data_IF_451885304431
#
_entry.id   IF_451885304431
#
_cell.length_a   1.000
_cell.length_b   1.000
_cell.length_c   1.000
_cell.angle_alpha   90.00
_cell.angle_beta   90.00
_cell.angle_gamma   90.00
#
_symmetry.space_group_name_H-M   'P 1'
#
loop_
_entity.id
_entity.type
_entity.pdbx_description
1 polymer ?
#
# COMPACT_ATOMS: atom_id res chain seq x y z
N UNK A 1 -26.16 15.14 8.13
CA UNK A 1 -24.66 15.50 7.81
C UNK A 1 -24.13 13.76 7.67
N UNK A 2 -24.48 12.90 8.26
CA UNK A 2 -23.74 11.47 8.39
C UNK A 2 -24.38 10.98 7.10
N UNK A 3 -25.58 11.21 7.16
CA UNK A 3 -26.24 9.91 5.56
C UNK A 3 -25.58 10.40 4.28
N UNK A 4 -25.10 11.43 4.22
CA UNK A 4 -24.18 12.10 2.78
C UNK A 4 -22.58 11.79 2.67
N UNK A 5 -21.88 11.24 4.04
CA UNK A 5 -20.70 11.08 4.02
C UNK A 5 -20.70 9.71 3.81
N UNK A 6 -21.65 8.65 4.72
CA UNK A 6 -22.12 7.45 4.11
C UNK A 6 -22.10 6.67 3.17
N UNK A 7 -23.16 7.59 2.37
CA UNK A 7 -23.28 7.84 1.03
C UNK A 7 -21.83 7.56 -0.31
N UNK A 8 -21.34 8.31 0.46
CA UNK A 8 -19.64 8.90 -0.28
C UNK A 8 -18.50 7.66 0.00
N UNK A 9 -18.91 7.21 0.78
CA UNK A 9 -17.97 6.01 1.54
C UNK A 9 -18.49 4.72 0.85
N UNK A 10 -19.44 4.21 0.56
CA UNK A 10 -20.00 3.27 -0.26
C UNK A 10 -19.65 3.12 -1.62
N UNK A 11 -19.91 4.33 -2.35
CA UNK A 11 -19.88 4.72 -3.42
C UNK A 11 -17.86 4.64 -4.19
N UNK A 12 -17.32 4.94 -3.12
CA UNK A 12 -15.91 4.92 -2.85
C UNK A 12 -15.28 3.67 -2.86
N UNK A 13 -16.06 2.85 -2.18
CA UNK A 13 -15.99 1.28 -1.78
C UNK A 13 -16.33 0.76 -3.11
N UNK A 14 -17.38 1.02 -3.41
CA UNK A 14 -17.87 0.12 -5.00
C UNK A 14 -16.73 0.60 -6.03
N UNK A 15 -16.53 1.73 -6.28
CA UNK A 15 -15.54 2.33 -7.61
C UNK A 15 -14.30 1.20 -7.17
N UNK A 16 -13.78 1.53 -5.46
CA UNK A 16 -12.53 0.16 -5.53
C UNK A 16 -12.90 -1.10 -5.74
N UNK A 17 -14.01 -1.42 -6.00
CA UNK A 17 -14.18 -2.77 -6.20
C UNK A 17 -14.33 -2.97 -8.17
N UNK A 18 -14.54 -1.94 -8.32
CA UNK A 18 -14.46 -2.22 -9.57
C UNK A 18 -13.47 -1.87 -10.54
N UNK A 19 -12.61 -1.48 -9.69
CA UNK A 19 -11.09 -0.70 -9.81
C UNK A 19 -10.08 -2.60 -9.69
N UNK A 20 -10.43 -2.94 -8.51
CA UNK A 20 -9.47 -4.11 -8.30
C UNK A 20 -10.42 -5.42 -8.77
N UNK A 21 -11.39 -5.50 -9.56
CA UNK A 21 -11.80 -5.88 -10.58
C UNK A 21 -11.20 -5.98 -11.98
N UNK A 22 -11.02 -5.10 -12.44
CA UNK A 22 -10.59 -4.41 -13.54
C UNK A 22 -9.14 -4.68 -13.95
N UNK A 23 -8.40 -4.10 -12.67
CA UNK A 23 -7.15 -4.97 -12.22
C UNK A 23 -6.48 -6.53 -12.15
N UNK A 24 -7.86 -7.01 -12.01
CA UNK A 24 -7.30 -8.91 -11.22
C UNK A 24 -6.88 -8.52 -10.26
N UNK A 25 -7.28 -8.10 -9.28
CA UNK A 25 -6.87 -8.05 -7.92
C UNK A 25 -6.96 -9.96 -7.32
N UNK A 26 -6.14 -10.40 -6.73
CA UNK A 26 -6.10 -12.30 -6.54
C UNK A 26 -6.85 -11.97 -5.35
N UNK A 27 -7.38 -13.16 -5.21
CA UNK A 27 -7.96 -13.07 -4.00
C UNK A 27 -7.41 -14.66 -3.13
N UNK A 28 -7.77 -15.36 -1.69
CA UNK A 28 -6.94 -15.84 -0.97
C UNK A 28 -6.75 -17.42 -1.84
N UNK A 29 -7.56 -17.62 -2.73
CA UNK A 29 -7.44 -19.17 -3.10
C UNK A 29 -6.29 -18.62 -4.58
N UNK A 30 -6.83 -17.87 -5.14
CA UNK A 30 -5.50 -17.39 -5.98
C UNK A 30 -3.95 -17.19 -5.07
N UNK A 31 -3.52 -16.22 -4.42
CA UNK A 31 -2.65 -16.22 -3.81
C UNK A 31 -1.84 -17.63 -3.23
N UNK A 32 -2.85 -18.47 -2.35
CA UNK A 32 -2.29 -19.55 -2.02
C UNK A 32 -2.10 -20.92 -2.72
N UNK A 33 -2.85 -20.33 -4.26
CA UNK A 33 -2.25 -21.37 -4.81
C UNK A 33 -0.88 -21.19 -5.56
N UNK A 34 -0.39 -19.52 -5.99
CA UNK A 34 0.62 -18.91 -6.45
C UNK A 34 1.63 -19.04 -5.31
N UNK A 35 1.39 -19.02 -4.09
CA UNK A 35 2.77 -19.14 -3.27
C UNK A 35 3.26 -20.33 -2.75
N UNK A 36 1.77 -21.72 -3.50
CA UNK A 36 2.35 -23.18 -3.38
C UNK A 36 1.89 -23.64 -1.89
N UNK A 37 1.76 -25.22 -1.78
CA UNK A 37 1.09 -25.79 -0.66
C UNK A 37 1.44 -25.59 0.76
N UNK A 38 2.83 -25.23 0.74
CA UNK A 38 3.28 -24.73 1.95
C UNK A 38 3.46 -23.10 2.36
N UNK A 39 2.80 -22.39 1.42
CA UNK A 39 1.97 -21.19 1.90
C UNK A 39 0.82 -20.98 3.25
N UNK A 40 1.66 -19.82 4.11
CA UNK A 40 1.60 -19.82 5.19
C UNK A 40 0.33 -19.02 5.35
N UNK A 41 -0.44 -19.30 6.30
CA UNK A 41 -2.07 -18.95 6.47
C UNK A 41 -2.44 -17.68 6.16
N UNK A 42 -2.38 -17.62 5.38
CA UNK A 42 -2.89 -15.58 4.72
C UNK A 42 -3.35 -14.88 6.12
N UNK A 43 -4.63 -15.50 6.78
CA UNK A 43 -5.03 -14.85 7.66
C UNK A 43 -4.32 -14.24 8.81
N UNK A 44 -3.12 -15.46 9.02
CA UNK A 44 -1.98 -15.29 9.85
C UNK A 44 -1.05 -14.09 9.57
N UNK A 45 -0.62 -14.36 8.32
CA UNK A 45 0.11 -13.35 7.61
C UNK A 45 -0.53 -11.76 7.84
N UNK A 46 -1.73 -11.56 7.60
CA UNK A 46 -2.74 -10.58 7.46
C UNK A 46 -2.56 -10.05 8.95
N UNK A 47 -2.73 -10.81 9.80
CA UNK A 47 -2.86 -10.36 11.64
C UNK A 47 -1.40 -10.10 12.08
N UNK A 48 -0.18 -11.10 11.35
CA UNK A 48 1.20 -10.50 12.11
C UNK A 48 1.55 -9.04 11.13
N UNK A 49 0.69 -8.15 10.05
CA UNK A 49 1.04 -7.29 9.35
C UNK A 49 2.04 -7.74 8.21
N UNK A 50 2.18 -8.71 7.96
CA UNK A 50 3.01 -9.48 6.89
C UNK A 50 2.75 -9.14 5.47
N UNK A 51 1.06 -8.80 5.37
CA UNK A 51 0.46 -9.27 4.14
C UNK A 51 -0.46 -8.04 4.30
N UNK A 52 -0.80 -7.35 3.48
CA UNK A 52 -2.13 -6.25 3.27
C UNK A 52 -3.49 -7.19 2.38
N UNK A 53 -4.25 -7.25 3.23
CA UNK A 53 -5.55 -7.61 2.25
C UNK A 53 -7.15 -6.72 2.50
N UNK A 54 -7.36 -6.14 1.68
CA UNK A 54 -8.50 -5.80 1.74
C UNK A 54 -9.83 -6.17 1.75
N UNK A 55 -10.44 -6.00 2.61
CA UNK A 55 -11.82 -7.03 3.01
C UNK A 55 -13.31 -5.99 2.27
N UNK A 56 -13.74 -6.97 1.31
CA UNK A 56 -14.64 -6.73 0.16
C UNK A 56 -15.57 -7.11 0.62
N UNK A 57 -17.02 -6.17 1.41
CA UNK A 57 -17.70 -7.15 2.28
C UNK A 57 -18.81 -7.44 1.58
N UNK A 58 -19.09 -7.51 -0.06
CA UNK A 58 -20.07 -7.61 -0.73
C UNK A 58 -19.52 -9.24 -0.97
N UNK A 59 -18.50 -9.41 -1.58
CA UNK A 59 -17.46 -10.38 -1.68
C UNK A 59 -17.50 -10.97 -0.84
N UNK A 60 -17.42 -10.98 0.58
CA UNK A 60 -17.04 -11.53 1.76
C UNK A 60 -15.74 -12.47 1.47
N UNK A 61 -14.67 -11.87 1.04
CA UNK A 61 -13.19 -11.64 0.98
C UNK A 61 -12.25 -10.69 1.14
N UNK A 62 -11.27 -11.63 0.95
CA UNK A 62 -10.27 -10.57 0.74
C UNK A 62 -9.91 -10.52 -0.42
N UNK A 63 -8.95 -9.28 -1.28
CA UNK A 63 -8.57 -9.23 -2.32
C UNK A 63 -7.31 -8.24 -1.93
N UNK A 64 -6.32 -8.91 -2.86
CA UNK A 64 -4.40 -8.24 -2.72
C UNK A 64 -4.27 -7.54 -3.45
N UNK A 65 -3.97 -6.04 -3.27
CA UNK A 65 -3.22 -5.64 -4.07
C UNK A 65 -1.90 -6.34 -4.83
N UNK A 66 -1.86 -6.22 -6.61
CA UNK A 66 -0.91 -6.92 -6.74
C UNK A 66 0.55 -6.59 -6.75
N UNK A 67 0.89 -5.48 -6.70
CA UNK A 67 2.17 -4.19 -6.25
C UNK A 67 2.61 -5.11 -5.33
N UNK A 68 2.69 -5.92 -3.97
CA UNK A 68 2.87 -6.63 -3.02
C UNK A 68 3.42 -8.12 -3.43
N UNK A 69 3.57 -8.49 -4.49
CA UNK A 69 3.94 -9.97 -5.21
C UNK A 69 4.79 -9.00 -6.05
N UNK A 70 5.91 -9.95 -5.79
CA UNK A 70 7.64 -9.84 -6.84
C UNK A 70 7.82 -11.36 -7.37
N UNK A 71 7.54 -11.22 -8.91
CA UNK A 71 8.18 -12.71 -9.39
C UNK A 71 7.29 -14.04 -8.42
N UNK A 72 6.06 -13.64 -8.11
CA UNK A 72 4.97 -14.59 -7.66
C UNK A 72 5.09 -14.91 -5.78
N UNK A 73 6.28 -13.88 -5.54
CA UNK A 73 6.36 -14.17 -4.02
C UNK A 73 5.98 -12.82 -3.29
N UNK A 74 6.15 -12.83 -2.38
CA UNK A 74 5.72 -11.51 -1.25
C UNK A 74 6.98 -10.86 -1.70
N UNK A 75 6.89 -9.51 -1.65
CA UNK A 75 7.74 -8.98 -1.93
C UNK A 75 8.63 -8.44 -0.47
N UNK A 76 10.09 -8.40 -0.75
CA UNK A 76 10.56 -8.77 0.54
C UNK A 76 10.38 -7.70 1.71
N UNK A 77 10.55 -6.76 1.13
CA UNK A 77 10.13 -5.40 1.99
C UNK A 77 8.98 -5.02 2.07
N UNK A 78 7.81 -5.87 1.68
CA UNK A 78 6.49 -5.65 2.38
C UNK A 78 6.20 -5.48 4.01
N UNK A 79 6.56 -6.49 4.42
CA UNK A 79 6.33 -6.50 6.34
C UNK A 79 7.42 -5.40 6.67
N UNK A 80 8.36 -5.17 6.12
CA UNK A 80 8.80 -3.60 6.77
C UNK A 80 7.70 -2.42 6.22
N UNK A 81 7.73 -2.38 5.07
CA UNK A 81 6.63 -1.21 4.74
C UNK A 81 5.11 -1.69 5.94
N UNK A 82 4.27 -2.58 6.20
CA UNK A 82 3.51 -2.79 6.72
C UNK A 82 3.75 -2.30 8.49
N UNK A 83 4.91 -2.73 8.98
CA UNK A 83 5.13 -2.11 10.38
C UNK A 83 5.86 -0.79 10.28
N UNK A 84 6.32 -0.43 9.17
CA UNK A 84 6.41 1.52 8.88
C UNK A 84 4.92 2.11 9.37
N UNK A 85 3.96 1.76 8.41
CA UNK A 85 2.94 1.95 8.79
C UNK A 85 1.56 2.34 10.08
N UNK A 86 2.36 0.92 10.54
CA UNK A 86 1.56 0.89 11.80
C UNK A 86 2.23 1.53 13.29
N UNK A 87 3.52 2.40 12.41
CA UNK A 87 3.93 3.03 13.55
C UNK A 87 2.62 4.70 13.55
N UNK A 88 1.32 4.38 13.43
CA UNK A 88 0.41 5.30 12.91
C UNK A 88 -0.62 4.03 13.65
N UNK A 89 -0.99 4.30 14.83
CA UNK A 89 -2.07 3.81 15.57
C UNK A 89 -3.50 3.15 14.76
N UNK A 90 -3.74 3.86 13.72
CA UNK A 90 -4.92 4.36 12.94
C UNK A 90 -4.55 3.02 12.13
N UNK A 91 -3.13 2.84 11.79
CA UNK A 91 -3.15 1.96 10.30
C UNK A 91 -2.26 0.60 11.15
N UNK A 92 -2.81 0.32 12.38
CA UNK A 92 -2.32 -1.44 12.72
C UNK A 92 -2.92 -2.28 12.27
N UNK A 93 -2.93 -3.67 11.67
CA UNK A 93 -3.24 -4.46 11.42
C UNK A 93 -5.15 -4.46 12.92
N UNK A 94 -4.94 -4.09 13.97
CA UNK A 94 -6.05 -4.21 14.78
C UNK A 94 -7.15 -3.09 14.72
N UNK A 95 -6.23 -1.97 14.75
CA UNK A 95 -7.49 -0.66 13.98
C UNK A 95 -7.55 -0.56 13.00
N UNK A 96 -6.91 -0.92 11.69
CA UNK A 96 -7.40 -1.18 10.21
C UNK A 96 -7.74 -3.05 9.64
N UNK A 97 -8.75 -3.75 10.48
CA UNK A 97 -8.63 -5.00 10.11
C UNK A 97 -9.20 -5.17 8.52
N UNK A 98 -9.91 -4.57 7.87
CA UNK A 98 -10.36 -4.17 6.26
C UNK A 98 -9.15 -3.99 5.78
N UNK A 99 -8.12 -3.21 6.00
CA UNK A 99 -6.83 -3.07 5.18
C UNK A 99 -7.25 -2.11 4.62
N UNK A 100 -8.47 -0.52 4.88
CA UNK A 100 -8.99 0.15 4.03
C UNK A 100 -8.11 1.32 3.75
N UNK A 101 -8.04 1.66 5.50
CA UNK A 101 -6.77 2.67 5.50
C UNK A 101 -5.76 2.48 5.56
N UNK A 102 -4.99 1.74 5.54
CA UNK A 102 -3.61 1.39 4.41
C UNK A 102 -3.47 1.16 2.98
N UNK A 103 -4.87 0.86 2.51
CA UNK A 103 -4.85 1.12 1.09
C UNK A 103 -5.22 2.34 0.80
N UNK A 104 -5.94 3.54 1.16
CA UNK A 104 -6.43 4.81 0.70
C UNK A 104 -4.62 5.77 0.78
N UNK A 105 -3.78 5.60 1.65
CA UNK A 105 -2.46 6.18 2.18
C UNK A 105 -1.44 5.49 1.07
N UNK A 106 -1.70 4.15 1.09
CA UNK A 106 -0.52 3.71 -0.24
C UNK A 106 -1.43 3.93 -1.74
N UNK A 107 -2.69 4.38 -2.09
CA UNK A 107 -3.43 5.21 -3.29
C UNK A 107 -3.13 6.32 -3.41
N UNK A 108 -2.76 7.11 -2.35
CA UNK A 108 -3.15 8.84 -2.20
C UNK A 108 -1.34 8.85 -2.37
N UNK A 109 -1.26 9.73 -3.82
CA UNK A 109 -0.28 10.70 -4.75
C UNK A 109 0.72 11.62 -3.67
N UNK A 110 1.96 11.41 -3.99
CA UNK A 110 2.92 12.01 -2.72
C UNK A 110 3.50 12.83 -3.78
N UNK A 111 4.16 13.96 -3.22
CA UNK A 111 4.83 14.63 -3.98
C UNK A 111 6.66 14.43 -4.01
N UNK A 112 6.66 14.16 -2.98
CA UNK A 112 7.78 13.36 -2.70
C UNK A 112 8.24 11.68 -2.89
N UNK A 113 7.44 11.24 -3.89
CA UNK A 113 7.38 10.25 -4.28
C UNK A 113 7.20 10.88 -6.15
N UNK A 114 7.56 11.97 -6.80
CA UNK A 114 7.96 11.94 -8.04
C UNK A 114 8.97 11.87 -8.91
N UNK A 115 9.12 11.68 -9.79
CA UNK A 115 10.22 11.42 -10.55
C UNK A 115 11.50 12.38 -10.28
N UNK A 116 10.94 13.52 -10.32
CA UNK A 116 11.94 14.63 -10.02
C UNK A 116 12.42 14.72 -8.33
N UNK A 117 11.36 14.28 -7.45
CA UNK A 117 11.71 14.23 -6.00
C UNK A 117 12.72 12.87 -5.61
N UNK A 118 12.66 11.94 -6.64
CA UNK A 118 13.17 10.33 -6.26
C UNK A 118 14.35 10.85 -6.90
N UNK A 119 14.67 11.30 -8.25
CA UNK A 119 16.14 11.57 -8.95
C UNK A 119 16.88 12.30 -8.05
N UNK A 120 16.47 13.83 -7.03
CA UNK A 120 17.17 14.61 -6.33
C UNK A 120 17.73 13.62 -5.13
N UNK A 121 17.03 12.88 -4.77
CA UNK A 121 17.06 11.52 -3.49
C UNK A 121 18.48 11.09 -4.23
N UNK A 122 18.41 10.30 -4.90
CA UNK A 122 19.46 9.44 -5.79
C UNK A 122 20.83 10.31 -5.90
N UNK A 123 20.48 11.45 -6.38
CA UNK A 123 21.46 12.61 -7.06
C UNK A 123 22.28 12.73 -5.62
N UNK A 124 21.92 13.17 -4.80
CA UNK A 124 22.20 12.89 -3.13
C UNK A 124 23.26 12.37 -2.45
N UNK A 125 23.17 10.69 -3.22
CA UNK A 125 23.74 9.59 -3.14
C UNK A 125 24.86 9.65 -4.40
N UNK A 126 24.56 10.35 -5.09
CA UNK A 126 25.99 10.32 -6.17
C UNK A 126 26.09 10.10 -7.54
N UNK A 127 24.59 10.04 -7.91
CA UNK A 127 24.06 9.38 -9.37
C UNK A 127 23.52 10.83 -9.58
N UNK A 128 23.91 11.62 -10.86
CA UNK A 128 23.48 12.62 -11.62
C UNK A 128 22.63 12.47 -12.53
N UNK A 129 21.06 12.86 -12.33
CA UNK A 129 19.99 12.78 -13.10
C UNK A 129 19.52 13.78 -14.16
N UNK A 130 20.06 13.78 -15.28
CA UNK A 130 19.15 13.65 -16.51
C UNK A 130 18.11 15.08 -16.10
N UNK A 131 18.32 16.25 -15.52
CA UNK A 131 17.37 17.16 -15.03
C UNK A 131 16.22 17.41 -15.84
N UNK A 132 16.20 17.48 -16.53
CA UNK A 132 15.91 18.31 -17.89
C UNK A 132 14.18 17.62 -18.55
N UNK A 133 13.66 16.14 -17.79
CA UNK A 133 12.55 15.48 -18.56
C UNK A 133 11.96 14.53 -17.27
N UNK A 134 12.33 14.94 -16.35
CA UNK A 134 12.06 14.54 -14.91
C UNK A 134 10.04 14.96 -14.54
N UNK A 135 9.43 14.37 -14.06
CA UNK A 135 7.47 14.95 -14.05
C UNK A 135 7.74 15.19 -12.54
N UNK A 136 7.48 16.37 -12.05
CA UNK A 136 7.19 16.52 -10.80
C UNK A 136 5.95 16.14 -9.95
N UNK A 137 4.73 15.35 -10.67
CA UNK A 137 3.68 14.97 -10.34
C UNK A 137 4.01 14.12 -9.73
N UNK A 138 3.00 13.74 -8.01
CA UNK A 138 3.17 13.10 -7.49
C UNK A 138 2.59 11.44 -7.46
N UNK A 139 3.64 10.47 -7.36
CA UNK A 139 2.92 9.45 -7.64
C UNK A 139 2.93 8.76 -6.13
N UNK A 140 1.99 7.38 -6.10
CA UNK A 140 1.13 6.78 -5.35
C UNK A 140 2.50 6.25 -4.73
N UNK A 141 2.25 5.40 -3.37
CA UNK A 141 2.99 4.78 -2.43
C UNK A 141 3.14 3.47 -3.70
N UNK A 142 2.11 2.79 -3.65
CA UNK A 142 1.64 2.01 -4.35
C UNK A 142 2.89 1.61 -6.02
N UNK A 143 2.27 2.37 -6.46
CA UNK A 143 3.06 2.07 -7.73
C UNK A 143 4.84 2.62 -7.39
N UNK A 144 5.30 3.17 -6.37
CA UNK A 144 6.44 3.41 -6.38
C UNK A 144 7.14 2.15 -5.81
N UNK A 145 6.11 1.04 -4.43
CA UNK A 145 7.10 0.34 -4.10
C UNK A 145 7.84 -0.67 -4.97
N UNK A 146 7.15 -0.92 -6.19
CA UNK A 146 6.85 -1.81 -7.38
C UNK A 146 8.77 -1.93 -7.36
N UNK A 147 9.50 -0.39 -7.47
CA UNK A 147 10.88 -0.05 -8.21
C UNK A 147 11.69 0.72 -7.03
N UNK A 148 11.16 1.34 -6.04
CA UNK A 148 11.65 1.65 -4.89
C UNK A 148 11.02 1.57 -4.04
N UNK A 149 11.15 0.30 -3.28
CA UNK A 149 10.43 -0.13 -2.13
C UNK A 149 10.89 0.94 -0.63
N UNK A 150 12.44 1.43 -0.84
CA UNK A 150 12.89 1.81 0.49
C UNK A 150 12.52 3.34 0.55
N UNK A 151 12.20 3.84 -0.24
CA UNK A 151 11.49 5.63 -0.47
C UNK A 151 10.12 5.30 -0.16
N UNK A 152 9.93 4.57 0.13
CA UNK A 152 8.00 4.61 0.46
C UNK A 152 7.95 4.05 2.33
N UNK A 153 9.03 2.74 2.24
CA UNK A 153 9.46 2.77 3.34
C UNK A 153 9.72 3.75 4.23
N UNK A 154 11.17 4.76 3.53
CA UNK A 154 10.82 5.83 4.31
C UNK A 154 9.89 6.96 4.62
N UNK A 155 9.20 7.11 3.48
CA UNK A 155 8.11 8.21 3.83
C UNK A 155 7.37 7.47 4.84
N UNK A 156 6.54 6.41 5.39
CA UNK A 156 5.96 5.53 5.89
C UNK A 156 6.40 5.96 7.22
N UNK A 157 7.74 5.83 7.86
CA UNK A 157 8.57 5.69 8.91
C UNK A 157 8.57 7.40 9.02
N UNK A 158 8.70 8.76 7.99
CA UNK A 158 8.63 9.96 8.63
C UNK A 158 7.09 10.58 8.46
N UNK A 159 6.20 9.89 8.32
CA UNK A 159 4.53 10.15 8.46
C UNK A 159 4.20 9.67 9.58
N UNK A 160 4.93 8.44 10.12
CA UNK A 160 4.38 7.86 11.62
C UNK A 160 4.72 8.93 12.62
N UNK A 161 6.51 9.29 12.44
CA UNK A 161 6.90 10.33 13.67
C UNK A 161 6.21 11.38 13.43
N UNK A 162 5.80 12.23 12.45
CA UNK A 162 4.70 12.96 12.71
C UNK A 162 3.19 13.12 13.63
N UNK A 163 2.88 12.07 13.26
CA UNK A 163 1.75 11.52 13.92
C UNK A 163 1.91 11.41 15.66
N UNK A 164 3.06 10.59 15.76
CA UNK A 164 3.57 10.55 17.11
C UNK A 164 4.00 11.91 17.96
N UNK A 165 4.33 13.06 17.27
CA UNK A 165 4.82 14.21 17.86
C UNK A 165 3.82 15.26 17.76
N UNK A 166 2.90 15.27 17.11
CA UNK A 166 1.56 16.24 16.85
C UNK A 166 0.19 15.96 17.74
N UNK A 167 0.42 15.21 18.47
CA UNK A 167 -0.92 14.62 19.36
C UNK A 167 -0.99 15.47 20.69
#
# INVERSE_FOLDING_TARGET
>A
MEEDELARAEQWVSEWHTRAKAEGWPDSATIAQALGPDSVDLAAQRAAGQLLGVWFKHERCFRYPPWQFLDGQIHPHLSELLESLAGNPAMTPAADPGGWIRLVWLDSPRLSLSDLALAEGAASDGVAADEGTLSDEGRTPAEVFVFDALAVVALARADAIWVSTGA
#
